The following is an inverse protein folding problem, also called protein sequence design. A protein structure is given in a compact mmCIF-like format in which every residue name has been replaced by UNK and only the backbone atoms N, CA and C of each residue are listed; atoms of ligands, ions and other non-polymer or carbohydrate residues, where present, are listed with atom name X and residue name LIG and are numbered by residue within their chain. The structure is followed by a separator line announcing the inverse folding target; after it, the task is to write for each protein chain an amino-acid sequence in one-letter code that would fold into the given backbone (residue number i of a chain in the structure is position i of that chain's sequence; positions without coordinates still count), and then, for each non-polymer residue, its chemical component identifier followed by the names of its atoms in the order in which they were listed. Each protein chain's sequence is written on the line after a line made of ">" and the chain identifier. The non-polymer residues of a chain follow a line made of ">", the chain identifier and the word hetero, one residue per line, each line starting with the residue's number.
data_IF_138456132150
#
_entry.id   IF_138456132150
#
_cell.length_a   1.000
_cell.length_b   1.000
_cell.length_c   1.000
_cell.angle_alpha   90.00
_cell.angle_beta   90.00
_cell.angle_gamma   90.00
#
_symmetry.space_group_name_H-M   'P 1'
#
loop_
_entity.id
_entity.type
_entity.pdbx_description
1 polymer ?
#
# COMPACT_ATOMS: atom_id res chain seq x y z
N UNK A 1 -15.51 10.51 -8.41
CA UNK A 1 -15.47 10.00 -9.16
C UNK A 1 -15.36 7.99 -9.67
N UNK A 2 -16.01 7.48 -10.19
CA UNK A 2 -15.45 6.34 -9.56
C UNK A 2 -14.77 5.64 -11.04
N UNK A 3 -13.87 4.57 -11.22
CA UNK A 3 -13.56 4.13 -12.60
C UNK A 3 -13.00 2.36 -12.15
N UNK A 4 -13.33 1.66 -13.15
CA UNK A 4 -12.68 0.11 -13.11
C UNK A 4 -11.97 0.00 -14.26
N UNK A 5 -11.07 -0.38 -14.41
CA UNK A 5 -10.22 -0.41 -15.91
C UNK A 5 -9.80 -1.89 -15.70
N UNK A 6 -9.96 -2.90 -17.14
CA UNK A 6 -9.91 -4.26 -17.46
C UNK A 6 -8.61 -4.36 -18.67
N UNK A 7 -7.44 -4.62 -18.36
CA UNK A 7 -6.79 -4.51 -19.69
C UNK A 7 -6.24 -5.71 -19.96
N UNK A 8 -6.12 -6.78 -19.29
CA UNK A 8 -6.58 -8.26 -19.41
C UNK A 8 -7.78 -8.85 -18.45
N UNK A 9 -8.80 -9.30 -19.26
CA UNK A 9 -9.75 -9.83 -18.76
C UNK A 9 -9.62 -11.63 -17.89
N UNK A 10 -8.48 -12.03 -18.67
CA UNK A 10 -8.44 -13.37 -17.69
C UNK A 10 -7.40 -12.69 -16.47
N UNK A 11 -6.93 -11.71 -15.94
CA UNK A 11 -6.33 -11.80 -14.84
C UNK A 11 -4.91 -12.29 -14.92
N UNK A 12 -4.64 -12.92 -15.93
CA UNK A 12 -2.97 -13.89 -15.45
C UNK A 12 -2.03 -12.44 -15.64
N UNK A 13 -2.60 -11.13 -16.35
CA UNK A 13 -1.28 -9.68 -16.18
C UNK A 13 -1.72 -9.43 -14.45
N UNK A 14 -0.38 -9.33 -13.78
CA UNK A 14 -0.75 -8.96 -11.90
C UNK A 14 -0.88 -7.29 -12.11
N UNK A 15 -1.04 -6.59 -13.63
CA UNK A 15 -1.37 -5.26 -13.22
C UNK A 15 -2.98 -5.52 -14.53
N UNK A 16 -3.29 -6.48 -14.75
CA UNK A 16 -3.96 -6.40 -15.57
C UNK A 16 -5.90 -5.94 -15.46
N UNK A 17 -5.81 -5.45 -14.23
CA UNK A 17 -7.42 -4.78 -13.77
C UNK A 17 -7.03 -4.08 -12.46
N UNK A 18 -7.64 -3.12 -12.32
CA UNK A 18 -7.79 -2.24 -11.19
C UNK A 18 -8.54 -1.32 -11.12
N UNK A 19 -8.98 -0.78 -10.23
CA UNK A 19 -9.85 0.17 -9.63
C UNK A 19 -9.18 1.38 -8.70
N UNK A 20 -10.45 2.72 -8.50
CA UNK A 20 -10.05 3.50 -7.92
C UNK A 20 -11.49 4.60 -7.72
N UNK A 21 -11.19 5.36 -7.28
CA UNK A 21 -12.19 6.04 -6.09
C UNK A 21 -11.89 7.50 -5.87
N UNK A 22 -12.03 8.57 -6.40
CA UNK A 22 -11.86 10.25 -5.86
C UNK A 22 -13.25 10.52 -5.23
N UNK A 23 -12.75 11.10 -4.24
CA UNK A 23 -14.32 12.20 -3.49
C UNK A 23 -14.10 13.63 -3.48
N UNK A 24 -15.21 14.36 -4.24
CA UNK A 24 -14.99 15.80 -3.55
C UNK A 24 -15.58 16.40 -2.23
N UNK A 25 -16.05 15.48 -1.67
CA UNK A 25 -16.18 15.60 -0.12
C UNK A 25 -15.96 15.61 1.22
N UNK A 26 -16.25 16.33 2.00
CA UNK A 26 -15.60 16.14 3.73
C UNK A 26 -15.70 14.52 4.22
N UNK A 27 -17.14 14.18 3.84
CA UNK A 27 -17.38 12.88 4.01
C UNK A 27 -16.45 11.53 3.17
N UNK A 28 -15.50 11.27 3.08
CA UNK A 28 -14.84 10.11 2.49
C UNK A 28 -15.71 8.81 2.42
N UNK A 29 -16.88 8.95 3.71
CA UNK A 29 -17.13 7.28 3.49
C UNK A 29 -18.80 7.44 2.30
N UNK A 30 -18.42 8.69 1.73
CA UNK A 30 -19.49 8.67 0.53
C UNK A 30 -18.75 8.18 -0.32
N UNK A 31 -17.64 8.01 -0.97
CA UNK A 31 -17.04 6.86 -1.54
C UNK A 31 -16.69 5.74 -0.60
N UNK A 32 -17.78 4.75 -0.69
CA UNK A 32 -17.13 3.36 0.12
C UNK A 32 -16.08 2.55 -1.19
N UNK A 33 -15.04 2.31 -0.45
CA UNK A 33 -14.49 1.33 -1.29
C UNK A 33 -14.07 0.17 -0.57
N UNK A 34 -14.62 -1.45 -1.48
CA UNK A 34 -14.49 -2.49 -0.58
C UNK A 34 -13.45 -3.42 -1.87
N UNK A 35 -12.79 -4.41 -1.50
CA UNK A 35 -12.22 -5.49 -2.59
C UNK A 35 -11.96 -6.76 -1.67
N UNK A 36 -12.23 -7.51 -2.86
CA UNK A 36 -12.21 -8.98 -2.08
C UNK A 36 -10.80 -9.54 -2.85
N UNK A 37 -9.76 -9.69 -2.04
CA UNK A 37 -8.29 -9.79 -2.39
C UNK A 37 -8.35 -11.60 -3.15
N UNK A 38 -9.38 -12.47 -2.39
CA UNK A 38 -9.26 -14.08 -3.24
C UNK A 38 -10.38 -14.08 -4.31
N UNK A 39 -11.77 -13.25 -4.13
CA UNK A 39 -12.34 -13.28 -5.79
C UNK A 39 -12.09 -12.09 -6.83
N UNK A 40 -11.01 -11.45 -6.52
CA UNK A 40 -10.44 -10.26 -7.16
C UNK A 40 -11.21 -9.03 -7.52
N UNK A 41 -12.51 -8.97 -6.99
CA UNK A 41 -13.60 -7.99 -7.43
C UNK A 41 -13.41 -6.82 -6.51
N UNK A 42 -13.94 -5.73 -6.89
CA UNK A 42 -13.94 -4.08 -6.02
C UNK A 42 -15.38 -4.05 -6.53
N UNK A 43 -16.16 -2.93 -5.46
CA UNK A 43 -17.46 -2.63 -5.12
C UNK A 43 -16.92 -1.02 -4.77
N UNK A 44 -17.30 -0.08 -5.70
CA UNK A 44 -17.31 1.36 -5.89
C UNK A 44 -18.71 2.18 -5.69
N UNK A 45 -19.18 2.47 -4.04
CA UNK A 45 -20.44 3.11 -3.74
C UNK A 45 -20.11 4.50 -3.57
N UNK A 46 -21.08 5.57 -4.18
CA UNK A 46 -21.31 6.61 -4.01
C UNK A 46 -23.08 7.37 -4.59
N UNK A 47 -23.14 8.47 -4.33
CA UNK A 47 -24.24 8.79 -4.44
C UNK A 47 -25.03 9.89 -3.96
N UNK A 48 -25.99 10.44 -4.03
CA UNK A 48 -26.42 11.80 -2.97
C UNK A 48 -27.53 10.76 -2.27
N UNK A 49 -27.98 9.46 -2.02
CA UNK A 49 -28.77 8.76 -0.90
C UNK A 49 -28.18 8.68 0.82
N UNK A 50 -29.32 8.92 1.26
CA UNK A 50 -28.92 8.67 3.11
C UNK A 50 -27.95 7.51 3.18
N UNK A 51 -27.48 7.17 4.52
CA UNK A 51 -26.29 6.38 4.62
C UNK A 51 -26.46 5.14 4.61
N UNK A 52 -27.70 4.49 5.60
CA UNK A 52 -28.27 3.36 5.80
C UNK A 52 -28.82 2.61 4.22
N UNK A 53 -29.38 3.27 3.51
CA UNK A 53 -29.62 2.58 1.99
C UNK A 53 -28.77 2.14 1.35
N UNK A 54 -27.53 3.40 1.06
CA UNK A 54 -26.13 2.71 0.69
C UNK A 54 -25.71 1.73 1.53
N UNK A 55 -25.31 1.59 2.64
CA UNK A 55 -24.66 0.55 2.99
C UNK A 55 -25.23 -0.64 2.73
N UNK A 56 -27.45 -0.94 2.32
CA UNK A 56 -27.98 -2.07 2.15
C UNK A 56 -27.17 -2.52 0.82
N UNK A 57 -27.27 -1.22 -0.05
CA UNK A 57 -26.72 -1.32 -1.38
C UNK A 57 -25.36 -1.95 -1.85
N UNK A 58 -24.64 -1.56 -0.87
CA UNK A 58 -23.17 -2.49 -0.59
C UNK A 58 -23.03 -3.83 -0.22
N UNK A 59 -23.80 -3.89 0.72
CA UNK A 59 -24.03 -5.30 1.01
C UNK A 59 -24.83 -6.16 0.38
N UNK A 60 -25.43 -5.74 -0.37
CA UNK A 60 -26.73 -6.53 -1.41
C UNK A 60 -25.57 -7.37 -2.41
N UNK A 61 -24.91 -5.81 -3.03
CA UNK A 61 -23.86 -6.31 -4.64
C UNK A 61 -22.58 -6.99 -3.80
N UNK A 62 -21.98 -6.97 -2.88
CA UNK A 62 -21.31 -8.01 -2.41
C UNK A 62 -21.25 -8.93 -2.23
N UNK A 63 -22.92 -9.88 -1.27
CA UNK A 63 -22.94 -10.75 -1.15
C UNK A 63 -23.94 -11.71 -2.45
N UNK A 64 -24.07 -10.66 -3.66
CA UNK A 64 -23.72 -11.71 -4.58
C UNK A 64 -22.52 -11.38 -5.57
N UNK A 65 -22.09 -10.57 -5.52
CA UNK A 65 -20.44 -11.33 -6.32
C UNK A 65 -19.81 -12.30 -5.12
N UNK A 66 -19.73 -12.27 -3.76
CA UNK A 66 -19.62 -13.36 -3.42
C UNK A 66 -20.39 -14.75 -3.62
N UNK A 67 -21.59 -14.90 -4.15
CA UNK A 67 -22.09 -15.89 -4.32
C UNK A 67 -21.73 -16.12 -6.18
N UNK A 68 -20.96 -15.80 -6.81
CA UNK A 68 -20.51 -15.55 -7.89
C UNK A 68 -21.12 -15.12 -8.78
N UNK A 69 -22.50 -13.90 -8.23
CA UNK A 69 -22.65 -12.85 -9.67
C UNK A 69 -22.10 -12.30 -10.72
N UNK A 70 -21.98 -12.38 -12.08
CA UNK A 70 -21.44 -11.29 -12.73
C UNK A 70 -21.94 -10.05 -12.07
N UNK A 71 -20.72 -8.89 -13.04
CA UNK A 71 -20.70 -7.65 -12.61
C UNK A 71 -21.90 -7.07 -12.98
N UNK A 72 -23.07 -7.62 -13.36
CA UNK A 72 -24.05 -6.75 -14.45
C UNK A 72 -25.18 -7.44 -12.90
N UNK A 73 -25.08 -8.23 -12.71
CA UNK A 73 -26.47 -9.16 -11.56
C UNK A 73 -26.11 -8.36 -10.47
N UNK A 74 -24.61 -8.43 -10.30
CA UNK A 74 -24.62 -7.24 -8.71
C UNK A 74 -24.84 -5.99 -8.82
N UNK A 75 -24.37 -5.87 -9.45
CA UNK A 75 -24.86 -3.93 -9.82
C UNK A 75 -26.02 -3.33 -10.16
N UNK A 76 -27.03 -4.36 -10.64
CA UNK A 76 -28.25 -4.23 -11.33
C UNK A 76 -28.66 -4.24 -9.83
N UNK A 77 -28.44 -4.53 -8.20
CA UNK A 77 -29.10 -4.29 -6.97
C UNK A 77 -29.19 -3.03 -6.65
N UNK A 78 -28.25 -1.97 -6.57
CA UNK A 78 -28.25 -0.49 -7.07
C UNK A 78 -29.58 0.06 -7.72
N UNK A 79 -29.85 -0.50 -8.49
CA UNK A 79 -31.49 0.19 -8.84
C UNK A 79 -32.74 0.37 -7.66
N UNK A 80 -32.60 -1.10 -6.78
CA UNK A 80 -33.52 -0.88 -5.93
C UNK A 80 -33.47 0.16 -4.94
N UNK A 81 -32.71 1.15 -5.01
CA UNK A 81 -31.68 2.26 -3.84
C UNK A 81 -31.76 3.65 -4.48
N UNK A 82 -32.91 4.44 -4.47
CA UNK A 82 -32.93 5.96 -5.43
C UNK A 82 -31.56 6.67 -4.52
N UNK A 83 -30.90 7.09 -5.55
CA UNK A 83 -29.86 8.36 -5.72
C UNK A 83 -28.41 7.37 -5.32
N UNK A 84 -28.53 6.00 -4.86
CA UNK A 84 -27.66 5.22 -4.72
C UNK A 84 -26.95 4.93 -6.04
N UNK A 85 -25.53 4.92 -6.13
CA UNK A 85 -24.72 4.49 -7.30
C UNK A 85 -23.96 3.18 -6.58
N UNK A 86 -23.96 2.47 -7.36
CA UNK A 86 -22.83 1.43 -6.82
C UNK A 86 -22.35 1.34 -8.55
N UNK A 87 -20.41 0.66 -8.12
CA UNK A 87 -19.72 0.22 -9.38
C UNK A 87 -19.20 -0.84 -9.02
N UNK A 88 -18.94 -2.12 -9.81
CA UNK A 88 -18.32 -3.30 -9.19
C UNK A 88 -17.66 -4.04 -10.39
N UNK A 89 -17.00 -4.63 -10.19
CA UNK A 89 -16.15 -5.28 -11.35
C UNK A 89 -14.51 -6.39 -10.91
N UNK A 90 -14.64 -7.45 -12.33
CA UNK A 90 -12.72 -7.74 -11.44
C UNK A 90 -12.78 -8.31 -13.00
N UNK A 91 -11.31 -8.70 -12.52
CA UNK A 91 -11.16 -9.89 -14.51
C UNK A 91 -12.07 -11.28 -14.31
N UNK A 92 -12.53 -11.35 -15.42
CA UNK A 92 -13.16 -12.90 -15.68
C UNK A 92 -14.73 -12.25 -15.66
N UNK A 93 -15.63 -11.70 -14.49
CA UNK A 93 -16.36 -10.82 -14.23
C UNK A 93 -17.01 -9.91 -14.92
N UNK A 94 -16.35 -9.19 -15.56
CA UNK A 94 -16.29 -7.83 -16.09
C UNK A 94 -16.64 -6.37 -15.05
N UNK A 95 -17.07 -5.16 -15.55
CA UNK A 95 -17.71 -4.72 -14.67
C UNK A 95 -19.37 -4.10 -14.96
N UNK A 96 -19.41 -3.00 -14.42
CA UNK A 96 -20.59 -2.88 -14.49
C UNK A 96 -20.91 -1.56 -12.87
N UNK A 97 -21.77 -0.79 -13.79
CA UNK A 97 -22.32 0.28 -12.77
C UNK A 97 -23.92 0.57 -12.91
N UNK A 98 -24.59 0.46 -11.75
CA UNK A 98 -25.92 0.57 -11.64
C UNK A 98 -26.34 1.29 -10.50
N UNK A 99 -27.51 2.17 -10.91
CA UNK A 99 -28.24 2.96 -9.59
C UNK A 99 -28.22 4.01 -10.26
N UNK A 100 -27.82 5.42 -9.97
CA UNK A 100 -27.97 6.62 -10.05
C UNK A 100 -26.55 7.17 -10.54
N UNK A 101 -26.24 6.65 -12.01
CA UNK A 101 -24.48 7.20 -12.37
C UNK A 101 -24.86 8.21 -13.60
N UNK A 102 -23.68 8.82 -13.93
CA UNK A 102 -23.02 9.61 -15.66
C UNK A 102 -21.96 8.87 -15.80
N UNK A 103 -22.03 7.72 -16.87
CA UNK A 103 -21.26 7.03 -17.07
C UNK A 103 -20.22 6.78 -17.97
N UNK A 104 -18.95 6.66 -19.29
CA UNK A 104 -18.76 6.11 -20.37
C UNK A 104 -18.64 4.68 -20.28
N UNK A 105 -18.93 3.62 -20.99
CA UNK A 105 -18.50 2.46 -21.20
C UNK A 105 -17.53 2.77 -22.22
N UNK A 106 -15.84 1.68 -21.97
CA UNK A 106 -15.11 1.76 -22.84
C UNK A 106 -15.16 0.35 -23.88
N UNK A 107 -14.95 0.22 -24.77
CA UNK A 107 -14.98 -1.16 -25.12
C UNK A 107 -13.63 -1.21 -26.24
N UNK A 108 -12.54 -2.07 -25.76
CA UNK A 108 -11.83 -1.94 -26.82
C UNK A 108 -11.33 -3.68 -27.66
N UNK A 109 -11.83 -3.74 -28.41
CA UNK A 109 -11.60 -4.96 -29.58
C UNK A 109 -10.44 -5.12 -29.61
N UNK A 110 -9.99 -6.45 -29.93
CA UNK A 110 -8.79 -7.28 -30.39
C UNK A 110 -8.03 -6.46 -31.84
N UNK A 111 -8.88 -5.87 -32.50
CA UNK A 111 -8.70 -5.65 -33.90
C UNK A 111 -7.97 -3.77 -33.46
N UNK A 112 -8.02 -3.15 -32.27
CA UNK A 112 -7.98 -1.72 -31.59
C UNK A 112 -9.13 -1.45 -31.92
N UNK A 113 -9.98 -1.43 -32.41
CA UNK A 113 -11.21 -0.79 -32.47
C UNK A 113 -12.08 -0.25 -30.85
N UNK A 114 -11.89 1.02 -30.49
CA UNK A 114 -12.29 1.49 -29.47
C UNK A 114 -13.80 2.50 -29.79
N UNK A 115 -14.65 1.38 -28.68
CA UNK A 115 -16.03 2.09 -28.65
C UNK A 115 -15.96 2.82 -27.34
N UNK A 116 -17.08 4.10 -27.39
CA UNK A 116 -16.92 4.59 -26.18
C UNK A 116 -18.54 5.18 -26.14
N UNK A 117 -19.04 4.52 -25.03
CA UNK A 117 -20.66 4.59 -25.05
C UNK A 117 -21.23 5.39 -24.12
N UNK A 118 -22.01 6.76 -24.24
CA UNK A 118 -22.55 7.27 -22.84
C UNK A 118 -23.94 6.47 -22.40
N UNK A 119 -23.21 6.24 -20.62
CA UNK A 119 -24.42 5.70 -19.91
C UNK A 119 -24.94 6.65 -19.12
N UNK A 120 -26.59 7.15 -18.36
CA UNK A 120 -26.92 7.39 -17.37
C UNK A 120 -28.31 7.06 -16.78
N UNK A 121 -27.65 6.35 -15.56
CA UNK A 121 -28.81 5.85 -14.81
C UNK A 121 -28.94 4.61 -15.01
N UNK A 122 -30.27 3.52 -14.44
CA UNK A 122 -29.77 2.47 -14.75
C UNK A 122 -28.63 1.36 -14.65
N UNK A 123 -28.37 0.71 -15.92
CA UNK A 123 -27.35 -0.48 -15.76
C UNK A 123 -26.75 -0.43 -17.24
N UNK A 124 -24.89 0.01 -16.67
CA UNK A 124 -24.12 0.18 -17.57
C UNK A 124 -22.70 -0.92 -17.35
N UNK A 125 -22.96 -1.47 -18.84
CA UNK A 125 -21.71 -3.00 -18.23
C UNK A 125 -20.95 -2.83 -19.29
N UNK A 126 -19.79 -3.35 -18.82
CA UNK A 126 -18.60 -3.92 -19.44
C UNK A 126 -18.80 -5.49 -19.40
N UNK A 127 -19.19 -6.12 -20.49
CA UNK A 127 -19.46 -7.65 -20.13
C UNK A 127 -18.30 -8.57 -20.01
N UNK A 128 -18.35 -9.62 -19.53
CA UNK A 128 -17.22 -10.35 -18.96
C UNK A 128 -16.31 -10.84 -20.21
N UNK A 129 -15.23 -11.32 -19.90
CA UNK A 129 -14.08 -11.32 -20.98
C UNK A 129 -13.45 -10.13 -22.29
N UNK A 130 -14.33 -9.05 -22.05
CA UNK A 130 -14.22 -8.03 -22.69
C UNK A 130 -12.73 -6.72 -21.93
N UNK A 131 -11.82 -6.49 -22.87
CA UNK A 131 -11.10 -5.61 -22.64
C UNK A 131 -11.62 -3.90 -22.36
N UNK A 132 -11.28 -3.15 -21.44
CA UNK A 132 -12.33 -1.80 -21.40
C UNK A 132 -12.76 -1.86 -19.85
N UNK A 133 -13.12 -0.72 -19.86
CA UNK A 133 -13.13 0.30 -18.70
C UNK A 133 -14.98 1.40 -18.03
N UNK A 134 -15.15 1.08 -17.04
CA UNK A 134 -15.97 2.34 -16.59
C UNK A 134 -15.72 3.41 -16.28
N UNK A 135 -15.81 4.69 -16.78
CA UNK A 135 -15.49 5.61 -15.71
C UNK A 135 -16.99 6.42 -15.59
N UNK A 136 -17.13 6.71 -14.19
CA UNK A 136 -18.11 7.35 -13.88
C UNK A 136 -17.48 9.09 -12.57
N UNK A 137 -18.05 10.03 -13.55
CA UNK A 137 -17.81 11.12 -13.12
C UNK A 137 -18.77 12.00 -13.21
N UNK A 138 -19.36 13.20 -12.15
CA UNK A 138 -20.52 14.03 -11.94
C UNK A 138 -20.34 15.77 -11.77
N UNK A 139 -21.22 16.62 -11.77
CA UNK A 139 -20.86 17.98 -11.36
C UNK A 139 -21.40 17.44 -10.06
N UNK A 140 -20.10 18.13 -9.34
CA UNK A 140 -20.59 18.29 -7.73
C UNK A 140 -20.77 19.48 -6.84
N UNK A 141 -20.88 20.14 -5.63
CA UNK A 141 -20.89 20.79 -5.38
C UNK A 141 -19.03 21.71 -5.80
N UNK A 142 -18.81 23.11 -6.13
CA UNK A 142 -17.50 23.40 -6.60
C UNK A 142 -16.76 22.45 -7.71
N UNK A 143 -17.20 21.45 -7.89
CA UNK A 143 -16.75 20.85 -9.41
C UNK A 143 -17.55 20.63 -10.43
N UNK A 144 -17.37 20.31 -11.50
CA UNK A 144 -16.31 20.64 -11.90
C UNK A 144 -15.33 22.03 -11.68
N UNK A 145 -14.15 22.38 -11.43
CA UNK A 145 -13.37 23.57 -11.05
C UNK A 145 -13.08 24.29 -12.90
N UNK A 146 -12.77 23.44 -13.45
CA UNK A 146 -12.36 23.34 -14.81
C UNK A 146 -12.90 22.91 -15.84
N UNK A 147 -13.64 23.27 -16.63
CA UNK A 147 -14.59 22.31 -17.92
C UNK A 147 -15.98 21.82 -17.15
N UNK A 148 -16.70 20.70 -17.95
CA UNK A 148 -17.74 20.33 -17.10
C UNK A 148 -17.73 18.81 -16.84
N UNK A 149 -18.05 17.89 -15.88
CA UNK A 149 -17.96 16.79 -15.69
C UNK A 149 -18.27 15.54 -16.82
N UNK A 150 -19.02 16.01 -17.89
CA UNK A 150 -19.55 15.29 -18.52
C UNK A 150 -18.26 15.33 -20.00
N UNK A 151 -17.91 16.60 -20.18
CA UNK A 151 -16.61 16.96 -20.97
C UNK A 151 -15.20 16.25 -20.34
N UNK A 152 -15.14 16.24 -19.32
CA UNK A 152 -13.55 15.55 -18.41
C UNK A 152 -13.91 14.20 -18.99
N UNK A 153 -15.04 13.75 -18.23
CA UNK A 153 -15.55 12.47 -18.24
C UNK A 153 -15.43 11.60 -19.67
N UNK A 154 -15.75 12.21 -21.07
CA UNK A 154 -15.40 12.34 -22.30
C UNK A 154 -14.33 12.00 -23.13
N UNK A 155 -13.11 12.68 -22.74
CA UNK A 155 -11.84 12.80 -22.98
C UNK A 155 -11.18 11.62 -22.18
N UNK A 156 -11.07 11.73 -20.82
CA UNK A 156 -10.85 11.01 -20.00
C UNK A 156 -11.00 9.56 -20.71
N UNK A 157 -12.42 9.29 -20.83
CA UNK A 157 -12.99 7.99 -21.50
C UNK A 157 -12.42 7.69 -22.85
N UNK A 158 -12.07 8.45 -23.46
CA UNK A 158 -11.05 8.06 -24.97
C UNK A 158 -10.17 8.35 -24.78
N UNK A 159 -9.10 8.80 -23.21
CA UNK A 159 -7.89 8.12 -23.55
C UNK A 159 -7.14 7.09 -22.78
N UNK A 160 -8.42 6.49 -21.68
CA UNK A 160 -8.33 5.37 -21.36
C UNK A 160 -8.77 3.67 -22.33
N UNK A 161 -9.35 4.54 -23.50
CA UNK A 161 -9.53 3.39 -24.47
C UNK A 161 -7.94 3.67 -25.52
N UNK A 162 -7.52 4.87 -25.78
CA UNK A 162 -6.39 4.52 -26.22
C UNK A 162 -5.69 3.70 -25.39
N UNK A 163 -4.88 4.14 -24.18
CA UNK A 163 -4.04 3.51 -23.75
C UNK A 163 -4.32 1.73 -23.53
N UNK A 164 -5.42 1.12 -23.25
CA UNK A 164 -6.03 -0.09 -23.60
C UNK A 164 -5.58 -0.67 -24.79
N UNK A 165 -5.79 0.10 -26.22
CA UNK A 165 -5.06 -0.08 -27.48
C UNK A 165 -3.58 -0.15 -27.08
N UNK A 166 -2.83 0.28 -26.67
CA UNK A 166 -1.79 0.77 -26.82
C UNK A 166 -0.63 -0.43 -25.98
N UNK A 167 -1.78 -1.39 -24.72
CA UNK A 167 -0.99 -1.87 -24.42
C UNK A 167 -0.47 -1.42 -22.81
N UNK A 168 -1.17 -0.36 -22.23
CA UNK A 168 -0.75 0.05 -21.09
C UNK A 168 -1.63 -0.96 -20.06
N UNK A 169 -0.87 -0.76 -19.21
CA UNK A 169 -1.22 -1.84 -17.71
C UNK A 169 -2.57 -1.01 -17.12
N UNK A 170 -3.62 -1.33 -16.42
CA UNK A 170 -5.00 -1.05 -16.05
C UNK A 170 -4.22 -0.22 -14.86
N UNK A 171 -3.50 -0.48 -14.41
CA UNK A 171 -2.54 -0.24 -12.68
C UNK A 171 -2.22 1.48 -13.13
N UNK A 172 -1.15 1.26 -14.78
CA UNK A 172 -1.26 2.62 -15.05
C UNK A 172 -1.85 3.76 -15.58
N UNK A 173 -3.22 2.68 -15.81
CA UNK A 173 -4.14 3.75 -16.41
C UNK A 173 -5.41 4.53 -15.63
N UNK A 174 -5.60 3.92 -14.43
CA UNK A 174 -6.02 4.31 -13.29
C UNK A 174 -5.14 5.59 -12.67
N UNK A 175 -3.62 5.10 -12.52
CA UNK A 175 -2.80 6.18 -12.46
C UNK A 175 -3.00 7.71 -12.94
N UNK A 176 -3.20 7.59 -14.55
CA UNK A 176 -3.28 8.89 -15.35
C UNK A 176 -5.04 8.91 -15.14
N UNK A 177 -5.92 8.16 -15.04
CA UNK A 177 -7.10 9.11 -14.51
C UNK A 177 -7.24 9.61 -13.32
N UNK A 178 -6.23 9.64 -12.78
CA UNK A 178 -6.15 10.17 -11.45
C UNK A 178 -5.67 11.68 -11.63
N UNK A 179 -4.26 11.26 -12.40
CA UNK A 179 -4.22 13.30 -12.88
C UNK A 179 -5.09 13.79 -13.80
N UNK A 180 -5.62 13.07 -14.52
CA UNK A 180 -6.54 14.00 -15.74
C UNK A 180 -7.82 14.93 -14.82
N UNK A 181 -8.58 13.68 -14.34
CA UNK A 181 -9.45 14.02 -13.33
C UNK A 181 -9.28 15.23 -12.48
N UNK A 182 -8.19 15.03 -11.48
CA UNK A 182 -7.68 16.06 -10.78
C UNK A 182 -7.21 17.52 -11.05
N UNK A 183 -6.54 17.16 -12.08
CA UNK A 183 -6.33 18.41 -13.20
C UNK A 183 -7.15 19.21 -14.22
N UNK A 184 -8.10 18.40 -14.78
CA UNK A 184 -8.97 18.95 -15.89
C UNK A 184 -10.65 19.14 -15.11
N UNK A 185 -10.75 18.55 -14.06
CA UNK A 185 -11.86 18.56 -12.96
C UNK A 185 -11.83 19.04 -12.12
N UNK A 186 -10.85 18.98 -11.41
CA UNK A 186 -10.70 19.36 -10.01
C UNK A 186 -11.68 18.14 -8.65
N UNK A 187 -12.01 17.40 -8.94
CA UNK A 187 -12.28 16.14 -8.32
C UNK A 187 -11.12 15.60 -7.70
N UNK A 188 -10.50 16.24 -6.70
CA UNK A 188 -8.87 16.03 -6.26
C UNK A 188 -8.74 15.20 -5.18
N UNK A 189 -9.60 14.98 -4.29
CA UNK A 189 -9.16 14.19 -3.24
C UNK A 189 -8.65 12.71 -3.35
N UNK A 190 -8.06 11.98 -3.06
CA UNK A 190 -8.08 10.54 -3.37
C UNK A 190 -9.07 9.92 -2.17
N UNK A 191 -9.80 8.85 -2.59
CA UNK A 191 -10.07 7.99 -1.86
C UNK A 191 -9.69 6.56 -1.93
N UNK A 192 -8.29 6.16 -2.65
CA UNK A 192 -7.45 4.95 -3.18
C UNK A 192 -8.12 4.21 -4.11
N UNK A 193 -7.01 3.33 -5.00
CA UNK A 193 -7.00 2.71 -5.87
C UNK A 193 -6.48 1.07 -5.18
N UNK A 194 -6.71 0.32 -6.10
CA UNK A 194 -6.62 -1.34 -6.26
C UNK A 194 -6.35 -1.53 -6.84
N UNK A 195 -5.55 -2.43 -7.20
CA UNK A 195 -4.79 -3.63 -8.06
C UNK A 195 -5.87 -4.32 -8.12
N UNK A 196 -6.66 -4.70 -8.74
CA UNK A 196 -7.62 -5.97 -8.58
C UNK A 196 -7.08 -7.68 -8.99
N UNK A 197 -6.09 -7.62 -10.20
CA UNK A 197 -5.54 -8.35 -10.32
C UNK A 197 -4.63 -9.29 -9.53
N UNK A 198 -3.71 -8.05 -8.74
CA UNK A 198 -2.58 -8.66 -7.40
C UNK A 198 -3.08 -8.63 -5.83
N UNK A 199 -4.07 -7.68 -5.34
CA UNK A 199 -4.88 -7.85 -4.61
C UNK A 199 -4.45 -6.65 -3.43
N UNK A 200 -3.87 -5.59 -4.27
CA UNK A 200 -2.48 -4.88 -3.82
C UNK A 200 -3.54 -3.66 -3.96
N UNK A 201 -3.50 -2.33 -2.64
CA UNK A 201 -3.75 -1.34 -2.48
C UNK A 201 -3.48 -0.44 -2.15
N UNK A 202 -3.60 1.12 -2.27
CA UNK A 202 -2.90 2.09 -1.42
C UNK A 202 -3.09 1.85 -0.24
N UNK A 203 -4.13 1.45 0.54
CA UNK A 203 -4.61 1.24 1.76
C UNK A 203 -5.07 2.54 2.26
N UNK A 204 -4.72 3.35 3.38
CA UNK A 204 -4.69 4.51 4.03
C UNK A 204 -4.21 5.92 3.21
N UNK A 205 -3.02 5.69 2.29
CA UNK A 205 -2.02 6.32 2.23
C UNK A 205 -2.54 7.83 1.60
N UNK A 206 -3.98 8.22 1.51
CA UNK A 206 -4.41 9.35 1.03
C UNK A 206 -5.97 9.77 1.84
N UNK A 207 -5.83 8.62 2.59
CA UNK A 207 -7.43 9.07 3.60
C UNK A 207 -7.17 9.73 4.32
N UNK A 208 -7.93 11.26 4.81
CA UNK A 208 -7.35 11.93 6.47
C UNK A 208 -7.40 11.15 7.41
N UNK A 209 -6.67 11.92 8.46
CA UNK A 209 -6.46 10.94 9.93
C UNK A 209 -8.09 11.01 11.12
N UNK A 210 -8.49 12.00 10.35
CA UNK A 210 -9.81 12.35 11.18
C UNK A 210 -11.06 12.10 9.97
N UNK A 211 -12.38 11.57 11.07
CA UNK A 211 -13.45 11.94 10.06
C UNK A 211 -14.07 12.86 9.71
N UNK A 212 -14.65 13.25 8.08
CA UNK A 212 -15.32 13.92 8.19
C UNK A 212 -14.20 15.17 7.59
N UNK A 213 -13.01 14.94 7.12
CA UNK A 213 -12.07 15.57 6.11
C UNK A 213 -12.19 15.48 5.05
N UNK A 214 -11.51 16.52 4.26
CA UNK A 214 -11.07 16.05 2.78
C UNK A 214 -9.97 15.11 2.78
N UNK A 215 -9.65 13.43 1.69
CA UNK A 215 -8.43 13.10 1.54
C UNK A 215 -7.34 14.30 0.84
N UNK A 216 -6.29 13.20 0.84
CA UNK A 216 -5.20 14.02 -0.10
C UNK A 216 -5.28 14.33 -1.26
N UNK A 217 -5.19 15.53 -1.91
CA UNK A 217 -5.38 16.21 -3.26
C UNK A 217 -4.33 15.53 -4.19
N UNK A 218 -4.78 14.99 -5.17
CA UNK A 218 -4.36 14.46 -6.15
C UNK A 218 -3.12 14.71 -7.24
N UNK A 219 -3.41 15.99 -7.49
CA UNK A 219 -2.40 17.28 -8.38
C UNK A 219 -1.46 17.61 -7.39
N UNK A 220 -1.45 17.46 -5.77
CA UNK A 220 -0.17 17.91 -4.90
C UNK A 220 1.13 16.91 -4.75
N UNK A 221 2.23 17.78 -5.07
CA UNK A 221 3.46 17.04 -4.34
C UNK A 221 3.42 16.58 -3.19
N UNK A 222 3.22 14.57 -3.67
CA UNK A 222 3.66 13.91 -2.48
C UNK A 222 4.30 13.39 -0.85
N UNK A 223 5.78 13.45 -2.66
CA UNK A 223 7.06 12.68 -1.98
C UNK A 223 8.00 12.88 -2.52
N UNK A 224 9.17 13.35 -2.23
CA UNK A 224 10.52 13.51 -2.41
C UNK A 224 11.50 12.34 -2.24
N UNK A 225 11.94 12.11 -3.60
CA UNK A 225 12.96 10.84 -3.26
C UNK A 225 14.50 11.03 -3.89
N UNK A 226 15.39 10.57 -3.76
CA UNK A 226 16.57 10.20 -4.09
C UNK A 226 16.70 8.90 -4.99
N UNK A 227 17.10 9.09 -6.67
CA UNK A 227 17.31 7.70 -7.50
C UNK A 227 18.58 7.16 -7.42
N UNK A 228 19.32 7.39 -6.33
CA UNK A 228 21.09 7.07 -6.50
C UNK A 228 20.53 6.13 -4.68
N UNK A 229 20.37 6.83 -3.79
CA UNK A 229 20.41 6.24 -2.41
C UNK A 229 18.90 5.84 -1.75
N UNK A 230 17.38 6.01 -2.59
CA UNK A 230 16.49 5.85 -2.29
C UNK A 230 15.70 6.85 -1.08
N UNK A 231 16.83 7.32 -0.40
CA UNK A 231 16.06 8.22 0.72
C UNK A 231 15.16 8.89 -0.03
N UNK A 232 13.76 8.93 1.55
CA UNK A 232 12.73 9.96 0.76
C UNK A 232 11.87 10.32 1.31
N UNK A 233 10.98 12.08 1.26
CA UNK A 233 10.83 12.31 2.62
C UNK A 233 9.19 12.84 2.16
N UNK A 234 8.27 12.72 2.68
CA UNK A 234 7.06 13.19 2.51
C UNK A 234 6.98 15.21 2.89
N UNK A 235 5.69 15.25 2.03
CA UNK A 235 5.55 16.76 2.12
C UNK A 235 4.77 16.96 3.56
N UNK A 236 4.38 18.01 4.19
CA UNK A 236 5.34 19.21 3.79
C UNK A 236 6.45 19.48 4.38
N UNK A 237 7.09 18.56 4.66
CA UNK A 237 8.44 18.17 5.25
C UNK A 237 9.35 18.26 4.28
N UNK A 238 9.11 17.69 2.95
CA UNK A 238 10.14 17.67 2.05
C UNK A 238 10.36 18.95 1.33
N UNK A 239 9.70 19.96 1.53
CA UNK A 239 9.78 21.22 1.31
C UNK A 239 11.30 22.07 1.75
N UNK A 240 11.55 21.57 2.72
CA UNK A 240 12.68 22.18 2.99
C UNK A 240 13.76 21.59 2.83
N UNK A 241 13.72 20.06 1.92
CA UNK A 241 15.11 19.64 1.27
C UNK A 241 14.85 19.63 -0.48
N UNK A 242 16.21 20.46 -0.77
CA UNK A 242 16.01 20.40 -2.44
C UNK A 242 17.35 19.30 -2.92
N UNK A 243 18.10 18.58 -2.04
CA UNK A 243 19.18 17.70 -2.26
C UNK A 243 19.04 16.69 -0.88
N UNK A 244 19.27 15.17 -1.55
CA UNK A 244 19.87 14.51 -0.95
C UNK A 244 20.21 14.21 0.54
N UNK A 245 20.16 14.82 1.69
CA UNK A 245 20.89 14.66 2.79
C UNK A 245 22.39 13.84 2.85
N UNK A 246 22.16 12.56 2.18
CA UNK A 246 23.25 11.41 2.37
C UNK A 246 23.87 11.56 1.12
N UNK A 247 23.72 11.71 0.15
CA UNK A 247 25.00 11.79 -1.05
C UNK A 247 24.42 13.06 -2.27
N UNK A 248 24.24 14.03 -1.60
CA UNK A 248 24.05 15.56 -2.30
C UNK A 248 23.29 15.23 -3.55
N UNK A 249 22.71 14.21 -3.81
CA UNK A 249 22.08 14.34 -5.38
C UNK A 249 20.61 14.89 -5.09
N UNK A 250 20.30 15.46 -6.16
CA UNK A 250 18.79 15.97 -7.03
C UNK A 250 17.78 15.47 -6.19
N UNK A 251 16.46 15.63 -5.72
CA UNK A 251 15.69 14.61 -5.25
C UNK A 251 14.66 14.60 -6.43
N UNK A 252 14.40 13.90 -7.10
CA UNK A 252 12.57 13.79 -7.56
C UNK A 252 11.34 14.32 -6.70
N UNK A 253 10.66 14.90 -7.12
CA UNK A 253 9.21 15.19 -6.56
C UNK A 253 8.23 14.19 -7.53
N UNK A 254 7.79 13.29 -6.54
CA UNK A 254 6.75 12.88 -7.10
C UNK A 254 5.08 13.12 -6.57
N UNK A 255 4.15 12.83 -7.71
CA UNK A 255 2.72 13.71 -7.20
C UNK A 255 2.36 12.45 -6.70
N UNK A 256 0.83 13.16 -5.75
CA UNK A 256 0.14 12.14 -5.33
C UNK A 256 -0.47 10.95 -6.48
N UNK A 257 -0.41 11.63 -7.72
CA UNK A 257 -1.26 10.59 -8.91
C UNK A 257 0.08 9.46 -8.65
N UNK A 258 1.00 10.12 -8.98
CA UNK A 258 2.17 8.68 -9.41
C UNK A 258 2.41 7.96 -8.08
N UNK A 259 2.45 8.36 -6.98
CA UNK A 259 2.89 7.67 -5.88
C UNK A 259 1.32 6.32 -5.20
N UNK A 260 0.25 6.91 -6.13
CA UNK A 260 -0.71 6.10 -6.21
C UNK A 260 -0.75 4.85 -7.13
N UNK A 261 -0.30 5.19 -8.24
CA UNK A 261 0.25 4.42 -9.33
C UNK A 261 1.25 3.47 -8.80
N UNK A 262 2.08 3.65 -8.26
CA UNK A 262 3.56 3.31 -7.90
C UNK A 262 2.87 1.97 -6.78
N UNK A 263 1.75 2.61 -5.74
CA UNK A 263 1.32 2.12 -4.80
C UNK A 263 1.14 0.13 -5.27
N UNK A 264 -0.25 0.63 -6.26
CA UNK A 264 -0.71 -0.12 -7.04
C UNK A 264 -0.17 -0.92 -7.83
N UNK A 265 0.88 -0.67 -8.64
CA UNK A 265 1.49 -1.08 -9.40
C UNK A 265 2.28 -2.27 -9.14
N UNK A 266 2.70 -3.76 -9.55
CA UNK A 266 3.49 -4.93 -9.28
C UNK A 266 4.36 -4.77 -10.35
N UNK A 267 5.48 -4.45 -9.53
CA UNK A 267 6.67 -4.66 -10.91
C UNK A 267 7.43 -5.68 -10.65
N UNK A 268 8.34 -6.40 -11.48
CA UNK A 268 9.10 -7.61 -11.21
C UNK A 268 10.24 -7.04 -9.87
N UNK A 269 9.55 -6.52 -8.86
CA UNK A 269 10.23 -6.25 -7.93
C UNK A 269 9.45 -5.42 -6.85
N UNK A 270 8.22 -5.55 -7.03
CA UNK A 270 7.01 -5.07 -5.91
C UNK A 270 6.68 -6.38 -5.02
N UNK A 271 7.56 -6.09 -3.66
CA UNK A 271 6.99 -6.66 -2.66
C UNK A 271 5.71 -6.47 -1.77
N UNK A 272 4.33 -7.28 -1.31
CA UNK A 272 3.13 -6.77 -0.96
C UNK A 272 3.33 -7.02 0.70
N UNK A 273 3.60 -6.44 1.41
CA UNK A 273 4.48 -6.97 2.71
C UNK A 273 3.42 -6.41 3.44
N UNK A 274 2.77 -7.28 4.38
CA UNK A 274 2.15 -7.24 5.72
C UNK A 274 2.54 -7.44 6.56
N UNK A 275 2.31 -6.34 8.04
CA UNK A 275 2.63 -6.40 9.34
C UNK A 275 1.72 -6.58 10.20
N UNK A 276 2.19 -7.54 11.09
CA UNK A 276 1.16 -8.19 12.17
C UNK A 276 1.53 -8.11 13.80
N UNK A 277 0.93 -7.71 14.18
CA UNK A 277 1.21 -7.76 15.68
C UNK A 277 1.80 -6.16 16.20
N UNK A 278 1.70 -4.78 15.37
CA UNK A 278 1.79 -3.81 15.92
C UNK A 278 0.90 -3.13 14.54
N UNK A 279 0.33 -2.09 15.38
CA UNK A 279 0.05 -1.00 14.61
C UNK A 279 0.43 0.11 14.81
N UNK A 280 1.44 0.55 15.02
CA UNK A 280 1.84 1.63 15.00
C UNK A 280 2.38 1.92 13.55
N UNK A 281 1.69 2.95 13.39
CA UNK A 281 2.26 3.21 11.70
C UNK A 281 3.32 3.21 11.05
N UNK A 282 4.43 4.47 11.80
CA UNK A 282 5.65 4.38 11.68
C UNK A 282 6.81 2.65 11.57
N UNK A 283 5.83 1.89 12.05
CA UNK A 283 6.81 0.66 12.42
C UNK A 283 6.59 0.03 11.37
N UNK A 284 4.92 0.08 10.92
CA UNK A 284 4.76 -0.63 9.73
C UNK A 284 5.36 -0.41 8.67
N UNK A 285 5.28 0.66 8.32
CA UNK A 285 5.69 1.50 7.01
C UNK A 285 7.20 1.55 6.70
N UNK A 286 7.87 1.67 7.71
CA UNK A 286 9.38 1.05 7.75
C UNK A 286 9.84 -0.42 7.70
N UNK A 287 9.08 -1.37 8.45
CA UNK A 287 9.23 -2.71 7.81
C UNK A 287 8.61 -2.94 6.80
N UNK A 288 7.95 -1.77 6.28
CA UNK A 288 7.41 -2.60 4.38
C UNK A 288 8.61 -2.19 3.74
N UNK A 289 9.43 -0.95 4.25
CA UNK A 289 10.54 -1.02 3.08
C UNK A 289 12.10 -1.29 3.75
N UNK A 290 11.75 -1.98 4.91
CA UNK A 290 12.87 -2.36 5.33
C UNK A 290 12.90 -4.07 4.05
N UNK A 291 11.85 -4.69 4.27
CA UNK A 291 11.35 -6.00 3.78
C UNK A 291 11.31 -6.13 2.27
N UNK A 292 10.91 -4.36 1.59
CA UNK A 292 10.87 -4.36 0.15
C UNK A 292 12.54 -4.41 -0.62
N UNK A 293 13.40 -3.69 0.51
CA UNK A 293 14.92 -3.30 0.03
C UNK A 293 15.59 -4.84 0.16
N UNK A 294 14.81 -5.90 1.16
CA UNK A 294 15.44 -6.83 1.46
C UNK A 294 15.42 -7.57 0.54
N UNK A 295 14.22 -8.19 0.03
CA UNK A 295 14.15 -8.82 -1.08
C UNK A 295 14.25 -8.49 -2.14
N UNK A 296 14.11 -7.25 -2.15
CA UNK A 296 15.18 -6.65 -4.22
C UNK A 296 16.51 -6.88 -4.06
N UNK A 297 17.31 -7.08 -2.65
CA UNK A 297 18.90 -7.26 -2.88
C UNK A 297 18.56 -9.12 -2.49
N UNK A 298 17.78 -9.82 -2.09
CA UNK A 298 18.23 -11.38 -1.77
C UNK A 298 16.83 -11.76 -1.93
N UNK A 299 15.82 -11.56 -2.85
CA UNK A 299 15.02 -12.63 -3.35
C UNK A 299 14.03 -12.95 -1.92
N UNK A 300 13.29 -13.49 -1.42
CA UNK A 300 12.27 -14.54 -0.61
C UNK A 300 12.57 -15.07 0.32
N UNK A 301 13.90 -14.45 0.90
CA UNK A 301 14.55 -15.16 1.92
C UNK A 301 14.08 -15.03 3.20
N UNK A 302 13.17 -15.70 3.89
CA UNK A 302 12.90 -15.21 5.22
C UNK A 302 13.64 -14.85 6.08
N UNK A 303 15.48 -15.50 6.32
CA UNK A 303 16.40 -15.36 6.62
C UNK A 303 17.11 -14.25 6.52
N UNK A 304 17.24 -13.48 5.41
CA UNK A 304 17.73 -12.05 4.71
C UNK A 304 16.72 -11.01 5.27
N UNK A 305 15.31 -11.44 5.25
CA UNK A 305 14.13 -10.40 5.49
C UNK A 305 14.61 -10.34 7.02
N UNK A 306 14.55 -11.14 8.20
CA UNK A 306 15.01 -11.77 9.71
C UNK A 306 15.81 -10.81 9.90
N UNK A 307 17.03 -10.44 9.08
CA UNK A 307 18.50 -10.16 9.52
C UNK A 307 18.15 -8.73 9.59
N UNK A 308 17.50 -8.10 8.32
CA UNK A 308 17.38 -7.00 7.85
C UNK A 308 16.53 -6.00 8.77
N UNK A 309 15.66 -6.80 9.30
CA UNK A 309 14.39 -6.18 10.42
C UNK A 309 15.23 -6.28 11.86
N UNK A 310 16.19 -6.93 12.63
CA UNK A 310 16.70 -6.83 13.23
C UNK A 310 17.94 -6.12 13.04
N UNK A 311 18.65 -5.85 12.19
CA UNK A 311 19.58 -4.93 12.21
C UNK A 311 18.59 -3.28 12.09
N UNK A 312 17.58 -3.14 12.00
CA UNK A 312 16.72 -1.81 11.49
C UNK A 312 16.60 -1.97 13.13
N UNK A 313 15.90 -2.53 13.89
CA UNK A 313 15.84 -2.74 15.46
C UNK A 313 16.80 -2.35 16.44
N UNK A 314 18.21 -3.08 16.20
CA UNK A 314 19.87 -2.61 16.52
C UNK A 314 19.46 -1.12 16.42
N UNK A 315 19.68 -0.28 15.36
CA UNK A 315 20.59 0.60 14.90
C UNK A 315 19.02 1.72 15.37
N UNK A 316 17.91 1.53 15.61
CA UNK A 316 16.92 2.27 16.21
C UNK A 316 15.71 2.70 15.36
N UNK A 317 16.28 2.26 14.14
CA UNK A 317 15.08 2.38 13.19
C UNK A 317 13.46 2.01 13.44
N UNK A 318 13.47 0.82 14.20
CA UNK A 318 12.14 0.28 14.20
C UNK A 318 12.41 0.06 15.57
N UNK A 319 11.50 0.52 16.55
CA UNK A 319 11.28 0.76 18.26
C UNK A 319 9.52 0.26 18.53
N UNK A 320 9.61 -0.48 19.75
CA UNK A 320 8.69 -0.73 19.89
C UNK A 320 8.33 -1.97 19.67
N UNK A 321 9.22 -2.75 19.30
CA UNK A 321 9.04 -4.46 18.53
C UNK A 321 10.13 -5.07 19.40
N UNK A 322 10.09 -6.95 19.17
CA UNK A 322 11.07 -7.45 19.31
C UNK A 322 11.36 -7.77 17.83
N UNK A 323 13.11 -8.68 18.43
CA UNK A 323 13.51 -9.24 17.53
C UNK A 323 12.80 -10.40 16.61
N UNK A 324 13.16 -10.11 15.70
CA UNK A 324 11.68 -11.73 14.66
C UNK A 324 12.94 -12.55 14.56
N UNK A 325 12.26 -13.69 14.14
CA UNK A 325 13.02 -14.96 13.71
C UNK A 325 12.66 -15.32 12.21
N UNK A 326 13.37 -16.17 11.48
CA UNK A 326 12.58 -16.26 10.12
C UNK A 326 11.53 -17.31 10.04
N UNK A 327 11.14 -18.14 11.20
CA UNK A 327 9.90 -18.24 11.55
C UNK A 327 8.68 -17.47 11.24
N UNK A 328 9.44 -16.09 12.01
CA UNK A 328 7.88 -15.35 12.15
C UNK A 328 7.91 -14.34 11.07
N UNK A 329 8.55 -14.73 9.72
CA UNK A 329 8.44 -14.43 8.33
C UNK A 329 7.84 -15.48 7.55
N UNK A 330 6.83 -15.17 7.11
CA UNK A 330 5.83 -15.53 5.91
C UNK A 330 6.27 -15.05 4.93
N UNK A 331 6.70 -15.95 3.40
CA UNK A 331 7.08 -15.80 2.35
C UNK A 331 6.39 -16.57 1.42
N UNK A 332 5.88 -15.94 -0.05
CA UNK A 332 4.65 -16.49 -0.92
C UNK A 332 5.62 -15.42 -1.63
N UNK A 333 6.32 -16.72 -2.71
CA UNK A 333 7.16 -15.77 -3.71
C UNK A 333 6.34 -15.45 -5.01
N UNK A 334 5.12 -16.57 -5.46
CA UNK A 334 4.50 -16.88 -5.87
C UNK A 334 3.66 -15.62 -6.24
N UNK A 335 2.73 -15.18 -4.90
CA UNK A 335 1.47 -13.94 -4.87
C UNK A 335 2.64 -12.89 -4.97
N UNK A 336 4.26 -12.42 -4.50
CA UNK A 336 5.04 -11.58 -4.18
C UNK A 336 5.00 -11.08 -2.98
N UNK A 337 4.47 -12.05 -1.49
CA UNK A 337 3.74 -11.35 -0.56
C UNK A 337 4.72 -11.87 0.30
N UNK A 338 4.87 -10.89 1.53
CA UNK A 338 5.70 -11.93 2.46
C UNK A 338 4.77 -11.01 3.88
N UNK A 339 4.22 -12.43 5.15
CA UNK A 339 4.03 -11.53 5.89
C UNK A 339 5.22 -11.51 7.31
N UNK A 340 4.74 -10.11 8.10
CA UNK A 340 6.32 -10.16 8.99
C UNK A 340 5.26 -9.92 10.22
N UNK A 341 5.26 -10.86 11.01
CA UNK A 341 4.74 -11.20 12.56
C UNK A 341 5.91 -10.77 13.83
N UNK A 342 5.41 -9.21 14.40
CA UNK A 342 5.82 -9.00 15.27
C UNK A 342 5.99 -9.27 17.01
N UNK A 343 6.09 -9.94 17.69
CA UNK A 343 5.89 -10.04 19.03
C UNK A 343 6.09 -8.71 19.64
N UNK A 344 5.47 -8.11 20.74
CA UNK A 344 5.14 -6.98 21.20
C UNK A 344 6.33 -7.35 22.66
N UNK A 345 6.58 -5.96 22.64
CA UNK A 345 7.63 -5.74 23.89
C UNK A 345 6.98 -5.61 25.44
N UNK A 346 7.65 -6.18 26.43
CA UNK A 346 6.76 -6.40 27.67
C UNK A 346 7.26 -5.27 28.06
N UNK A 347 6.23 -4.42 29.59
CA UNK A 347 6.27 -3.36 29.86
C UNK A 347 7.04 -2.12 29.32
N UNK A 348 6.49 -1.56 28.56
CA UNK A 348 6.51 -0.48 27.63
C UNK A 348 7.46 -0.43 27.33
N UNK A 349 8.92 -1.26 27.03
CA UNK A 349 9.74 -1.43 26.16
C UNK A 349 10.40 -0.39 25.05
N UNK A 350 11.35 0.29 24.42
CA UNK A 350 10.84 1.07 23.80
C UNK A 350 11.89 0.34 22.37
N UNK A 351 12.74 -0.70 23.54
CA UNK A 351 14.08 -1.58 22.53
C UNK A 351 13.95 -3.59 23.56
N UNK A 352 14.09 -4.25 22.45
CA UNK A 352 14.36 -5.62 23.44
C UNK A 352 15.00 -5.35 23.61
N UNK A 353 15.46 -6.58 25.17
CA UNK A 353 16.34 -6.53 25.68
C UNK A 353 17.21 -7.57 25.41
N UNK A 354 18.31 -6.61 25.37
CA UNK A 354 19.94 -6.75 24.81
C UNK A 354 20.29 -8.38 24.76
N UNK A 355 20.58 -8.85 23.89
CA UNK A 355 21.26 -10.34 23.72
C UNK A 355 22.73 -9.95 23.96
N UNK A 356 23.45 -10.16 25.36
CA UNK A 356 23.84 -9.78 25.71
C UNK A 356 25.09 -11.08 24.79
N UNK A 357 26.15 -10.28 23.82
CA UNK A 357 27.31 -11.67 23.43
C UNK A 357 28.05 -11.57 24.25
N UNK A 358 27.92 -12.72 25.69
CA UNK A 358 28.63 -12.74 26.57
C UNK A 358 28.04 -14.02 27.31
N UNK A 359 28.93 -15.62 26.69
CA UNK A 359 28.31 -16.75 27.12
C UNK A 359 29.08 -16.72 28.24
N UNK A 360 28.02 -17.53 28.92
CA UNK A 360 28.37 -18.07 30.46
C UNK A 360 29.70 -18.46 30.47
N UNK A 361 30.42 -19.06 29.18
CA UNK A 361 31.61 -19.46 29.60
C UNK A 361 32.82 -18.47 29.38
N UNK A 362 32.84 -17.30 28.44
CA UNK A 362 33.36 -16.37 28.94
C UNK A 362 33.78 -15.53 29.97
N UNK A 363 32.24 -15.67 30.97
CA UNK A 363 32.40 -14.89 32.17
C UNK A 363 33.41 -15.91 33.34
N UNK A 364 32.71 -16.85 33.23
CA UNK A 364 33.26 -18.26 33.70
C UNK A 364 34.71 -18.13 33.52
N UNK A 365 35.37 -18.23 32.28
CA UNK A 365 37.07 -18.23 31.64
C UNK A 365 37.06 -16.88 32.44
N UNK A 366 36.90 -15.37 32.79
CA UNK A 366 36.87 -14.40 33.48
C UNK A 366 37.26 -14.29 34.77
N UNK A 367 36.26 -14.72 35.16
CA UNK A 367 36.04 -15.10 36.99
C UNK A 367 37.25 -16.43 36.96
N UNK A 368 37.42 -17.29 36.13
CA UNK A 368 38.59 -17.95 36.78
C UNK A 368 39.88 -17.37 36.51
N UNK A 369 39.95 -16.28 35.19
CA UNK A 369 41.32 -15.42 35.27
C UNK A 369 41.62 -14.54 36.60
N UNK A 370 40.61 -14.25 37.09
CA UNK A 370 40.69 -13.14 38.20
C UNK A 370 40.81 -13.78 39.56
N UNK A 371 40.91 -15.03 39.69
CA UNK A 371 41.13 -16.15 40.88
C UNK A 371 42.09 -16.76 40.65
N UNK A 372 42.51 -17.00 39.76
CA UNK A 372 44.22 -17.46 39.36
C UNK A 372 45.23 -16.37 39.61
N UNK A 373 44.83 -15.26 39.17
CA UNK A 373 46.32 -13.52 39.32
C UNK A 373 45.68 -13.51 41.08
N UNK A 374 44.79 -13.71 41.67
CA UNK A 374 44.47 -13.72 42.99
C UNK A 374 45.22 -14.65 43.95
N UNK A 375 45.32 -15.91 43.62
CA UNK A 375 45.96 -16.85 44.33
C UNK A 375 47.27 -16.66 43.68
N UNK A 376 47.54 -16.06 42.35
CA UNK A 376 49.56 -15.57 42.15
C UNK A 376 49.98 -14.83 43.00
N UNK A 377 48.93 -13.63 43.40
CA UNK A 377 49.24 -12.38 44.34
C UNK A 377 49.32 -13.12 45.34
N UNK A 378 48.95 -13.99 46.60
CA UNK A 378 49.22 -14.89 47.91
C UNK A 378 50.10 -15.27 47.29
N UNK A 379 50.24 -16.12 46.82
CA UNK A 379 51.94 -17.09 46.68
C UNK A 379 52.98 -15.75 46.57
N UNK A 380 53.17 -14.90 45.89
CA UNK A 380 54.01 -14.18 45.65
C UNK A 380 54.17 -12.91 47.16
N UNK A 381 53.06 -12.82 47.92
CA UNK A 381 53.10 -12.25 49.10
C UNK A 381 53.60 -12.89 50.32
N UNK A 382 53.74 -14.12 50.08
CA UNK A 382 53.91 -15.64 50.34
C UNK A 382 55.60 -15.85 50.08
N UNK A 383 55.69 -15.99 49.52
CA UNK A 383 57.34 -15.49 49.21
C UNK A 383 58.27 -14.52 48.90
N UNK A 384 57.09 -13.41 49.11
CA UNK A 384 57.90 -12.48 49.93
C UNK A 384 58.14 -12.45 51.44
N UNK A 385 57.12 -12.72 51.90
CA UNK A 385 57.15 -12.84 53.55
C UNK A 385 58.03 -13.87 53.88
N UNK A 386 58.46 -15.29 53.01
CA UNK A 386 59.09 -16.16 53.82
C UNK A 386 60.67 -15.34 53.32
N UNK A 387 61.07 -14.74 51.96
CA UNK A 387 62.38 -14.59 51.78
C UNK A 387 62.42 -13.30 52.89
N UNK A 388 61.46 -12.59 53.22
CA UNK A 388 61.94 -11.67 53.80
C UNK A 388 62.55 -11.97 55.35
N UNK A 389 61.45 -12.87 55.81
CA UNK A 389 61.87 -13.62 57.08
C UNK A 389 63.62 -14.58 56.93
N UNK A 390 63.93 -15.02 55.61
CA UNK A 390 65.01 -15.61 55.57
C UNK A 390 66.40 -14.66 56.03
N UNK A 391 66.31 -13.64 55.04
CA UNK A 391 67.25 -12.06 55.34
C UNK A 391 67.32 -11.39 56.38
N UNK A 392 65.98 -11.70 57.21
CA UNK A 392 66.45 -11.14 58.79
C UNK A 392 66.99 -11.64 59.70
N UNK A 393 67.46 -13.27 59.70
CA UNK A 393 67.82 -14.17 60.16
C UNK A 393 69.69 -13.83 59.68
N UNK A 394 70.13 -12.67 60.30
CA UNK A 394 71.68 -12.47 60.35
C UNK A 394 71.82 -11.19 61.13
#
# INVERSE_FOLDING_TARGET
>A
MNVIVITDPNGADPNGAAAGSMSFAQNMFQSTFLMSKEKRFAVLSGGEGESIPRLMAIMDVINRLENGATAAEAASAANSYPGIRVMCGGPGIGAAVGGSFDAYVVIVEDDGTITVTPYSGGLAVLPPGKKGAIIHLRNTHGNPKYGTATRVRQETAVNIGKMIRDGYSATYIVGKVFEEVAKDAGEKYGGGAVNLASGVSTGDMFTPENLNETGYPMDEPYVKVCEECGWSIGYPAAESYQVCPVDGSKLKVIYAYEALKDAITVTNGSVSVSVYGTEEAGVVQTTQEIVRASVRKNGYSAEAIARSINRAIKNGFLVGVNYVEPKDINVKPSSRAVGVYYTPLPDDRTAPPMELPVSSDLLDLLGNIQTALGFVMVLLVLFRSSLISSFRRD
#
